data_IF_091914753254
#
_entry.id   IF_091914753254
#
_cell.length_a   1.000
_cell.length_b   1.000
_cell.length_c   1.000
_cell.angle_alpha   90.00
_cell.angle_beta   90.00
_cell.angle_gamma   90.00
#
_symmetry.space_group_name_H-M   'P 1'
#
loop_
_entity.id
_entity.type
_entity.pdbx_description
1 polymer ?
#
# COMPACT_ATOMS: atom_id res chain seq x y z
N UNK A 1 -19.37 0.41 48.82
CA UNK A 1 -19.13 -0.63 48.26
C UNK A 1 -19.72 -0.68 46.36
N UNK A 2 -20.71 -0.15 46.13
CA UNK A 2 -21.30 0.04 44.58
C UNK A 2 -20.86 0.91 44.20
N UNK A 3 -20.78 1.98 44.81
CA UNK A 3 -20.18 3.51 44.34
C UNK A 3 -18.53 3.65 43.28
N UNK A 4 -17.70 2.72 44.50
CA UNK A 4 -16.28 2.22 44.74
C UNK A 4 -15.75 1.32 43.22
N UNK A 5 -16.80 0.84 43.18
CA UNK A 5 -16.42 -0.15 41.77
C UNK A 5 -16.91 0.35 40.32
N UNK A 6 -18.14 1.49 40.71
CA UNK A 6 -18.53 2.10 39.59
C UNK A 6 -17.36 2.73 39.38
N UNK A 7 -16.70 3.51 40.06
CA UNK A 7 -15.26 4.55 39.49
C UNK A 7 -14.13 4.03 39.15
N UNK A 8 -14.10 2.42 39.57
CA UNK A 8 -12.85 1.63 38.82
C UNK A 8 -13.08 1.35 37.41
N UNK A 9 -14.63 0.90 37.36
CA UNK A 9 -15.13 0.82 35.80
C UNK A 9 -14.54 1.69 34.82
N UNK A 10 -15.14 3.17 35.07
CA UNK A 10 -14.94 4.04 34.20
C UNK A 10 -13.35 4.42 33.91
N UNK A 11 -12.61 4.01 35.08
CA UNK A 11 -11.38 4.45 34.86
C UNK A 11 -11.17 2.79 34.13
N UNK A 12 -10.98 2.01 33.78
CA UNK A 12 -10.46 1.26 33.38
C UNK A 12 -11.13 1.27 31.84
N UNK A 13 -12.10 1.48 31.77
CA UNK A 13 -13.03 1.85 30.39
C UNK A 13 -12.05 3.02 29.39
N UNK A 14 -12.07 4.10 30.24
CA UNK A 14 -11.38 5.12 30.04
C UNK A 14 -9.82 4.74 29.39
N UNK A 15 -9.06 3.90 30.33
CA UNK A 15 -7.84 3.66 29.47
C UNK A 15 -7.86 2.56 28.52
N UNK A 16 -9.05 2.06 28.81
CA UNK A 16 -9.17 0.92 26.91
C UNK A 16 -9.39 1.65 25.70
N UNK A 17 -9.82 2.56 25.90
CA UNK A 17 -10.59 3.71 25.10
C UNK A 17 -9.01 4.52 24.50
N UNK A 18 -8.40 4.83 25.34
CA UNK A 18 -6.84 5.54 25.04
C UNK A 18 -6.12 4.64 24.29
N UNK A 19 -6.40 3.14 24.52
CA UNK A 19 -5.01 2.29 24.52
C UNK A 19 -5.52 1.58 23.03
N UNK A 20 -6.86 1.65 22.53
CA UNK A 20 -7.54 1.59 21.39
C UNK A 20 -7.57 2.60 20.41
N UNK A 21 -7.96 3.44 21.24
CA UNK A 21 -7.43 4.78 19.74
C UNK A 21 -6.21 5.12 19.41
N UNK A 22 -4.79 4.40 20.07
CA UNK A 22 -3.55 4.68 19.92
C UNK A 22 -3.02 3.31 18.93
N UNK A 23 -3.80 2.81 18.93
CA UNK A 23 -3.90 1.83 17.38
C UNK A 23 -4.16 2.59 16.42
N UNK A 24 -3.16 3.70 15.90
CA UNK A 24 -2.90 3.84 14.65
C UNK A 24 -3.80 2.65 13.13
N UNK A 25 -5.44 2.73 13.21
CA UNK A 25 -5.29 2.57 11.86
C UNK A 25 -4.56 3.77 11.24
N UNK A 26 -3.57 3.71 10.77
CA UNK A 26 -2.93 4.25 9.51
C UNK A 26 -4.76 3.73 8.57
N UNK A 27 -5.09 4.41 8.43
CA UNK A 27 -6.14 4.57 6.75
C UNK A 27 -4.94 4.61 5.87
N UNK A 28 -4.50 3.65 4.63
CA UNK A 28 -3.99 3.58 4.12
C UNK A 28 -4.46 4.09 2.99
N UNK A 29 -4.99 4.97 2.68
CA UNK A 29 -5.59 5.59 2.02
C UNK A 29 -4.84 5.42 0.27
N UNK A 30 -3.72 5.38 -0.22
CA UNK A 30 -3.14 4.65 -0.84
C UNK A 30 -4.14 2.91 -1.71
N UNK A 31 -4.25 2.19 -0.34
CA UNK A 31 -4.74 0.97 -1.64
C UNK A 31 -5.59 1.02 -2.13
N UNK A 32 -5.50 0.09 -3.30
CA UNK A 32 -6.11 0.35 -4.27
C UNK A 32 -5.08 -0.57 -5.75
N UNK A 33 -6.57 -0.60 -7.04
CA UNK A 33 -5.21 -1.17 -7.95
C UNK A 33 -5.44 0.13 -9.30
N UNK A 34 -4.01 0.39 -9.48
CA UNK A 34 -3.55 1.27 -10.29
C UNK A 34 -3.25 0.68 -11.75
N UNK A 35 -3.59 1.50 -13.05
CA UNK A 35 -2.73 1.12 -14.02
C UNK A 35 -2.11 1.98 -14.56
N UNK A 36 -0.78 1.31 -15.21
CA UNK A 36 0.04 2.49 -16.23
C UNK A 36 -0.36 2.01 -18.03
N UNK A 37 -1.14 2.72 -18.25
CA UNK A 37 -1.52 2.07 -20.03
C UNK A 37 -0.28 2.16 -20.68
N UNK A 38 0.82 3.03 -20.32
CA UNK A 38 1.96 3.58 -21.26
C UNK A 38 2.67 2.11 -21.21
N UNK A 39 2.72 1.38 -20.19
CA UNK A 39 3.48 0.42 -19.78
C UNK A 39 2.91 -0.95 -19.47
N UNK A 40 1.54 -0.81 -19.55
CA UNK A 40 0.97 -2.46 -19.44
C UNK A 40 1.03 -2.66 -18.55
N UNK A 41 1.63 -2.40 -17.18
CA UNK A 41 1.17 -2.71 -15.83
C UNK A 41 0.16 -2.50 -15.10
N UNK A 42 -0.04 -3.46 -14.48
CA UNK A 42 -0.91 -2.98 -12.63
C UNK A 42 -0.38 -3.14 -11.49
N UNK A 43 -0.42 -2.00 -10.95
CA UNK A 43 0.15 -1.88 -9.51
C UNK A 43 -1.16 -1.71 -8.46
N UNK A 44 -1.04 -2.93 -7.61
CA UNK A 44 -2.08 -3.34 -6.50
C UNK A 44 -0.74 -2.86 -5.23
N UNK A 45 -1.44 -2.31 -4.38
CA UNK A 45 -1.21 -1.64 -2.73
C UNK A 45 -2.42 -2.40 -2.28
N UNK A 46 -1.89 -3.01 -1.09
CA UNK A 46 -2.56 -3.37 -0.29
C UNK A 46 -2.73 -2.90 1.34
N UNK A 47 -3.63 -2.43 2.06
CA UNK A 47 -3.56 -2.16 3.55
C UNK A 47 -2.44 -2.30 4.34
N UNK A 48 -2.04 -3.63 4.23
CA UNK A 48 -1.03 -4.25 4.91
C UNK A 48 0.63 -4.12 4.61
N UNK A 49 0.84 -2.97 3.83
CA UNK A 49 1.86 -2.38 2.99
C UNK A 49 3.14 -3.64 1.89
N UNK A 50 1.71 -4.95 1.57
CA UNK A 50 2.47 -5.38 0.20
C UNK A 50 2.00 -4.43 -0.90
N UNK A 51 2.61 -4.76 -1.86
CA UNK A 51 2.47 -4.36 -3.52
C UNK A 51 2.86 -5.67 -4.13
N UNK A 52 1.79 -5.12 -5.50
CA UNK A 52 1.96 -6.34 -6.47
C UNK A 52 2.01 -5.64 -7.86
N UNK A 53 3.36 -6.12 -8.83
CA UNK A 53 3.13 -5.30 -10.18
C UNK A 53 3.12 -6.38 -11.27
N UNK A 54 2.20 -6.33 -11.85
CA UNK A 54 1.49 -7.44 -12.80
C UNK A 54 1.12 -6.77 -14.21
N UNK A 55 2.52 -7.73 -15.34
CA UNK A 55 2.69 -7.24 -16.67
C UNK A 55 1.15 -7.55 -17.29
N UNK A 56 0.29 -6.76 -17.78
CA UNK A 56 -0.97 -7.00 -17.94
C UNK A 56 -0.93 -8.00 -19.80
N UNK A 57 0.11 -7.34 -20.36
CA UNK A 57 0.55 -8.33 -21.91
C UNK A 57 0.64 -9.67 -21.64
N UNK A 58 1.50 -10.34 -21.19
CA UNK A 58 1.39 -11.16 -20.75
C UNK A 58 0.56 -12.19 -20.53
N UNK A 59 0.18 -13.31 -21.72
CA UNK A 59 -0.71 -14.89 -21.51
C UNK A 59 -0.10 -15.78 -20.54
N UNK A 60 0.90 -15.31 -19.55
CA UNK A 60 1.28 -15.91 -18.22
C UNK A 60 1.37 -14.66 -17.13
N UNK A 61 0.72 -15.44 -15.51
CA UNK A 61 1.08 -14.67 -15.06
C UNK A 61 2.51 -14.18 -14.54
N UNK A 62 3.02 -12.98 -15.27
CA UNK A 62 3.98 -12.16 -14.52
C UNK A 62 3.62 -11.26 -14.01
N UNK A 63 3.27 -11.84 -12.73
CA UNK A 63 3.53 -11.05 -11.37
C UNK A 63 5.22 -11.20 -10.29
N UNK A 64 5.36 -9.99 -9.77
CA UNK A 64 6.28 -9.54 -8.81
C UNK A 64 5.76 -8.77 -7.26
N UNK A 65 5.80 -9.31 -6.30
CA UNK A 65 5.28 -8.81 -4.96
C UNK A 65 6.54 -8.34 -4.27
N UNK A 66 5.86 -7.76 -3.54
CA UNK A 66 6.97 -6.50 -2.52
C UNK A 66 6.19 -6.02 -1.41
N UNK A 67 6.64 -5.06 -1.17
CA UNK A 67 6.55 -3.84 -0.08
C UNK A 67 6.17 -2.89 -0.31
N UNK A 68 5.28 -2.17 -0.31
CA UNK A 68 5.74 -0.36 -0.15
C UNK A 68 5.82 0.56 1.23
N UNK A 69 6.71 1.46 0.98
CA UNK A 69 6.28 2.39 1.80
C UNK A 69 6.19 3.83 1.41
N UNK A 70 4.92 4.79 2.66
CA UNK A 70 4.85 6.15 1.91
C UNK A 70 4.76 7.21 2.91
N UNK A 71 5.97 8.19 2.78
CA UNK A 71 6.64 8.55 3.48
C UNK A 71 6.46 10.28 3.06
N UNK A 72 5.97 11.23 3.16
CA UNK A 72 5.26 12.57 2.86
C UNK A 72 4.93 12.94 1.41
N UNK A 73 4.04 11.87 1.15
CA UNK A 73 3.51 11.55 -0.58
C UNK A 73 4.74 11.14 -1.65
N UNK A 74 5.99 10.50 -1.02
CA UNK A 74 6.78 9.72 -1.61
C UNK A 74 6.71 8.74 -0.64
N UNK A 75 7.10 7.62 -2.37
CA UNK A 75 6.49 6.32 -1.94
C UNK A 75 7.73 5.40 -2.54
N UNK A 76 7.88 4.42 -1.96
CA UNK A 76 9.14 3.66 -2.25
C UNK A 76 8.50 1.84 -2.24
N UNK A 77 8.69 1.37 -3.69
CA UNK A 77 8.39 0.02 -3.68
C UNK A 77 9.66 -0.61 -3.49
N UNK A 78 9.78 -2.23 -2.53
CA UNK A 78 10.97 -3.20 -2.45
C UNK A 78 9.63 -4.36 -2.65
N UNK A 79 10.87 -4.78 -3.94
CA UNK A 79 9.96 -6.05 -4.72
C UNK A 79 10.79 -7.07 -4.20
N UNK A 80 10.07 -8.10 -3.59
CA UNK A 80 11.06 -9.77 -3.63
C UNK A 80 11.80 -9.93 -4.67
N UNK A 81 13.39 -10.81 -4.46
CA UNK A 81 13.85 -11.28 -5.64
C UNK A 81 12.89 -12.54 -6.06
N UNK A 82 12.16 -12.37 -7.13
CA UNK A 82 11.47 -13.61 -8.04
C UNK A 82 12.03 -13.76 -9.05
N UNK A 83 11.73 -15.40 -9.06
CA UNK A 83 12.40 -16.40 -9.52
C UNK A 83 12.17 -16.44 -11.37
N UNK A 84 10.98 -15.61 -11.21
CA UNK A 84 10.82 -15.47 -12.92
C UNK A 84 11.74 -14.04 -13.84
N UNK A 85 12.60 -13.90 -14.34
CA UNK A 85 13.68 -13.32 -14.53
C UNK A 85 12.86 -11.74 -15.60
N UNK A 86 11.90 -11.20 -15.56
CA UNK A 86 11.47 -9.99 -16.25
C UNK A 86 11.66 -8.57 -15.45
N UNK A 87 11.51 -8.73 -14.25
CA UNK A 87 12.21 -7.62 -13.56
C UNK A 87 13.57 -7.59 -12.77
N UNK A 88 14.02 -6.77 -13.42
CA UNK A 88 15.71 -6.63 -12.89
C UNK A 88 15.50 -6.03 -11.62
N UNK A 89 15.24 -5.08 -11.88
CA UNK A 89 14.84 -3.56 -10.90
C UNK A 89 14.02 -4.04 -9.77
N UNK A 90 14.43 -4.25 -8.45
CA UNK A 90 13.90 -4.55 -6.78
C UNK A 90 13.48 -3.40 -5.91
N UNK A 91 13.65 -1.97 -6.52
CA UNK A 91 13.54 -0.84 -6.10
C UNK A 91 12.87 0.21 -6.82
N UNK A 92 11.87 1.04 -6.86
CA UNK A 92 11.65 1.86 -7.43
C UNK A 92 10.82 3.07 -6.31
N UNK A 93 10.89 4.13 -6.73
CA UNK A 93 10.67 5.49 -5.58
C UNK A 93 9.88 5.84 -6.76
N UNK A 94 9.06 7.07 -6.14
CA UNK A 94 7.96 7.33 -6.95
C UNK A 94 7.67 8.66 -5.88
N UNK A 95 6.31 9.54 -6.51
CA UNK A 95 5.34 10.44 -5.77
C UNK A 95 4.02 9.76 -5.73
N UNK A 96 3.01 10.51 -4.98
CA UNK A 96 2.09 10.49 -4.92
C UNK A 96 1.35 11.96 -4.93
N UNK A 97 0.25 11.65 -6.12
CA UNK A 97 -0.72 12.76 -6.14
C UNK A 97 -1.74 12.39 -6.80
N UNK A 98 -2.29 12.65 -5.36
CA UNK A 98 -4.22 12.49 -5.40
C UNK A 98 -4.50 11.15 -6.10
N UNK A 99 -5.10 10.62 -6.41
CA UNK A 99 -5.34 9.43 -7.78
C UNK A 99 -4.64 8.22 -8.52
N UNK A 100 -2.95 9.38 -8.59
CA UNK A 100 -2.02 8.85 -9.50
C UNK A 100 -0.60 8.64 -8.45
N UNK A 101 -0.07 7.47 -9.02
CA UNK A 101 1.05 7.58 -8.35
C UNK A 101 2.59 7.46 -9.58
N UNK A 102 3.47 8.48 -9.45
CA UNK A 102 4.44 8.46 -10.62
C UNK A 102 5.67 7.38 -9.64
N UNK A 103 6.00 6.80 -10.57
CA UNK A 103 7.26 6.04 -10.19
C UNK A 103 8.58 6.01 -10.99
N UNK A 104 9.45 6.61 -10.47
CA UNK A 104 10.86 7.17 -11.17
C UNK A 104 11.97 6.36 -11.53
N UNK A 105 12.12 6.37 -12.78
CA UNK A 105 13.19 5.48 -14.17
C UNK A 105 12.43 3.60 -13.93
N UNK A 106 11.32 3.71 -14.17
CA UNK A 106 10.64 2.24 -14.21
C UNK A 106 11.25 2.07 -15.37
N UNK A 107 11.83 1.11 -15.30
CA UNK A 107 12.32 -0.33 -16.14
C UNK A 107 12.78 0.34 -17.34
N UNK A 108 13.75 1.49 -17.19
CA UNK A 108 14.33 2.33 -18.59
C UNK A 108 13.67 3.22 -19.17
N UNK A 109 12.36 3.60 -19.39
CA UNK A 109 11.31 3.97 -20.11
C UNK A 109 11.21 5.76 -19.26
N UNK A 110 11.64 6.12 -18.30
CA UNK A 110 11.84 7.34 -17.47
C UNK A 110 10.67 7.48 -16.66
N UNK A 111 10.43 8.13 -15.86
CA UNK A 111 8.73 7.95 -15.41
C UNK A 111 7.40 7.28 -15.81
N UNK A 112 6.75 6.54 -14.77
CA UNK A 112 5.86 5.74 -15.63
C UNK A 112 4.65 6.07 -14.26
N UNK A 113 3.61 7.02 -14.97
CA UNK A 113 2.29 7.03 -13.76
C UNK A 113 1.34 5.89 -14.15
N UNK A 114 1.40 5.96 -12.83
CA UNK A 114 -0.25 4.77 -12.69
C UNK A 114 -1.25 5.42 -11.91
N UNK A 115 -2.65 5.70 -12.53
CA UNK A 115 -3.98 5.67 -12.44
C UNK A 115 -4.29 4.91 -11.20
N UNK A 116 -5.47 5.03 -10.36
CA UNK A 116 -6.27 4.65 -9.73
C UNK A 116 -7.74 4.12 -10.97
N UNK A 117 -7.45 2.57 -10.54
CA UNK A 117 -8.49 2.14 -11.32
C UNK A 117 -9.80 1.80 -10.57
N UNK A 118 -9.28 1.09 -8.99
CA UNK A 118 -10.44 0.76 -8.56
C UNK A 118 -9.63 1.15 -6.65
N UNK A 119 -10.62 2.07 -5.84
CA UNK A 119 -10.22 1.71 -4.42
C UNK A 119 -10.92 0.15 -3.91
N UNK A 120 -9.78 -0.69 -3.38
CA UNK A 120 -9.96 -1.92 -2.81
C UNK A 120 -9.87 -1.63 -1.59
N UNK A 121 -11.09 -1.60 -0.82
CA UNK A 121 -11.23 -1.68 0.49
C UNK A 121 -11.59 -2.78 1.48
N UNK A 122 -10.60 -3.83 1.63
CA UNK A 122 -10.44 -4.85 2.12
C UNK A 122 -10.73 -4.85 3.25
N UNK A 123 -12.08 -4.69 4.11
CA UNK A 123 -12.47 -4.66 5.43
C UNK A 123 -11.88 -6.08 5.86
N UNK A 124 -11.19 -6.26 6.98
CA UNK A 124 -11.42 -7.46 7.78
C UNK A 124 -11.43 -7.77 9.29
#
# INVERSE_FOLDING_TARGET
>A
MKKTVIVLLFIVAAGCILIFSNRGYYENNYTGKYECPKNNVLLILSGNNNCTLINTLSRGAVYIEGKYTVDNNNIRLTLNEGSSGSYRKMYFKGKIKGHSIELYNFYGDGNAVFYLKNKIVLFK
#
